data_IF_871988676668
#
_entry.id   IF_871988676668
#
_cell.length_a   1.000
_cell.length_b   1.000
_cell.length_c   1.000
_cell.angle_alpha   90.00
_cell.angle_beta   90.00
_cell.angle_gamma   90.00
#
_symmetry.space_group_name_H-M   'P 1'
#
loop_
_entity.id
_entity.type
_entity.pdbx_description
1 polymer ?
#
# COMPACT_ATOMS: atom_id res chain seq x y z
N UNK A 1 1.39 0.29 17.12
CA UNK A 1 1.27 0.75 15.82
C UNK A 1 -0.12 -0.21 15.13
N UNK A 2 -0.55 0.05 14.42
CA UNK A 2 -2.17 0.16 13.84
C UNK A 2 -2.32 -0.91 12.92
N UNK A 3 -1.81 -2.52 12.74
CA UNK A 3 -1.56 -2.80 11.55
C UNK A 3 -3.20 -3.70 11.42
N UNK A 4 -3.21 -3.93 12.39
CA UNK A 4 -5.02 -4.76 12.36
C UNK A 4 -6.23 -3.57 12.35
N UNK A 5 -6.00 -2.42 12.15
CA UNK A 5 -6.62 -1.02 11.73
C UNK A 5 -6.40 -0.94 10.14
N UNK A 6 -6.82 -1.74 9.31
CA UNK A 6 -6.97 -1.64 7.50
C UNK A 6 -7.51 -0.52 7.32
N UNK A 7 -8.26 0.19 7.87
CA UNK A 7 -9.17 1.19 7.91
C UNK A 7 -8.60 2.89 8.31
N UNK A 8 -8.55 3.19 7.22
CA UNK A 8 -7.97 4.89 7.64
C UNK A 8 -9.23 5.65 7.28
N UNK A 9 -9.40 6.45 8.05
CA UNK A 9 -10.17 7.51 7.60
C UNK A 9 -10.00 8.66 6.90
N UNK A 10 -11.25 9.25 6.01
CA UNK A 10 -10.97 9.73 5.25
C UNK A 10 -10.16 11.07 5.39
N UNK A 11 -10.15 11.29 6.60
CA UNK A 11 -9.31 13.01 7.39
C UNK A 11 -8.20 12.25 7.37
N UNK A 12 -7.97 10.88 7.89
CA UNK A 12 -6.59 10.41 8.03
C UNK A 12 -5.66 10.63 6.87
N UNK A 13 -6.29 10.02 5.54
CA UNK A 13 -5.66 10.14 4.11
C UNK A 13 -5.45 11.44 3.62
N UNK A 14 -6.46 12.44 3.79
CA UNK A 14 -6.19 13.53 3.79
C UNK A 14 -4.99 14.20 4.27
N UNK A 15 -5.18 14.42 5.54
CA UNK A 15 -4.29 14.74 6.40
C UNK A 15 -2.42 13.97 5.85
N UNK A 16 -2.57 13.30 5.73
CA UNK A 16 -1.03 12.15 5.42
C UNK A 16 -0.49 12.67 4.09
N UNK A 17 -1.62 12.70 2.84
CA UNK A 17 -1.23 12.78 1.77
C UNK A 17 -0.90 14.49 0.95
N UNK A 18 -1.51 15.52 2.04
CA UNK A 18 -1.62 17.04 1.94
C UNK A 18 -3.25 16.86 0.78
N UNK A 19 -4.03 16.72 1.09
CA UNK A 19 -4.99 16.41 0.37
C UNK A 19 -6.40 17.50 0.93
N UNK A 20 -6.15 18.50 1.25
CA UNK A 20 -7.06 19.57 2.42
C UNK A 20 -7.87 20.23 2.10
N UNK A 21 -8.16 20.20 0.70
CA UNK A 21 -9.20 20.68 -0.27
C UNK A 21 -9.94 19.62 -0.88
N UNK A 22 -10.22 18.53 -0.55
CA UNK A 22 -11.01 17.22 -1.10
C UNK A 22 -11.60 17.09 -0.32
N UNK A 23 -12.91 16.52 -0.63
CA UNK A 23 -14.18 16.01 0.26
C UNK A 23 -14.19 14.32 0.33
N UNK A 24 -14.60 14.16 1.19
CA UNK A 24 -14.14 12.83 1.56
C UNK A 24 -14.95 11.89 0.23
N UNK A 25 -15.86 12.04 -0.48
CA UNK A 25 -16.44 11.86 -1.55
C UNK A 25 -14.98 11.41 -2.53
N UNK A 26 -14.21 12.55 -2.38
CA UNK A 26 -13.00 12.22 -3.43
C UNK A 26 -11.90 11.05 -3.23
N UNK A 27 -11.97 11.07 -2.19
CA UNK A 27 -10.91 9.93 -1.10
C UNK A 27 -11.89 8.39 -1.27
N UNK A 28 -12.51 8.34 -1.65
CA UNK A 28 -13.15 6.99 -1.87
C UNK A 28 -12.45 5.94 -2.69
N UNK A 29 -11.63 6.06 -3.84
CA UNK A 29 -10.80 5.34 -4.07
C UNK A 29 -9.27 5.01 -3.71
N UNK A 30 -9.36 6.07 -3.08
CA UNK A 30 -7.54 6.03 -2.74
C UNK A 30 -8.00 4.95 -1.43
N UNK A 31 -9.14 5.35 -0.09
CA UNK A 31 -9.50 4.48 0.66
C UNK A 31 -9.43 3.21 0.64
N UNK A 32 -10.18 2.87 -0.27
CA UNK A 32 -10.59 1.50 -0.89
C UNK A 32 -9.02 0.78 -1.20
N UNK A 33 -8.22 1.51 -2.00
CA UNK A 33 -7.02 0.86 -2.10
C UNK A 33 -6.00 0.73 -1.10
N UNK A 34 -5.84 1.95 0.03
CA UNK A 34 -5.01 2.09 1.48
C UNK A 34 -5.91 0.58 2.04
N UNK A 35 -6.94 0.27 2.03
CA UNK A 35 -7.46 -1.07 2.79
C UNK A 35 -7.51 -2.35 2.24
N UNK A 36 -7.84 -2.58 1.14
CA UNK A 36 -6.50 -3.49 0.56
C UNK A 36 -5.63 -3.94 0.69
N UNK A 37 -4.39 -2.44 0.83
CA UNK A 37 -2.92 -2.86 1.13
C UNK A 37 -2.70 -3.54 2.51
N UNK A 38 -3.80 -3.06 3.50
CA UNK A 38 -3.31 -3.17 4.70
C UNK A 38 -4.07 -4.31 5.37
N UNK A 39 -5.60 -4.48 4.75
CA UNK A 39 -5.87 -5.60 4.86
C UNK A 39 -5.53 -7.43 4.17
N UNK A 40 -5.35 -7.11 2.95
CA UNK A 40 -4.79 -8.45 2.16
C UNK A 40 -3.37 -7.97 1.73
N UNK A 41 -2.80 -7.30 0.82
CA UNK A 41 -1.53 -7.26 0.75
C UNK A 41 -0.82 -7.68 1.58
N UNK A 42 -0.44 -6.39 2.41
CA UNK A 42 0.86 -6.40 3.53
C UNK A 42 0.27 -7.62 4.56
N UNK A 43 -0.80 -8.47 4.97
CA UNK A 43 -0.56 -9.65 5.99
C UNK A 43 -0.41 -10.73 4.74
N UNK A 44 -0.49 -11.24 3.58
CA UNK A 44 0.22 -12.36 3.05
C UNK A 44 1.86 -11.62 3.05
N UNK A 45 2.54 -10.59 2.83
CA UNK A 45 3.47 -10.59 2.74
C UNK A 45 4.44 -11.66 3.96
N UNK A 46 3.84 -10.45 4.89
CA UNK A 46 3.69 -11.84 6.85
C UNK A 46 4.08 -13.10 6.66
N UNK A 47 3.40 -13.64 5.78
CA UNK A 47 2.98 -15.27 5.68
C UNK A 47 4.73 -15.63 5.42
N UNK A 48 4.71 -14.86 3.84
CA UNK A 48 5.56 -15.13 2.92
C UNK A 48 6.90 -15.07 3.18
N UNK A 49 7.06 -14.07 4.56
CA UNK A 49 8.19 -13.80 5.32
C UNK A 49 8.30 -14.91 6.15
N UNK A 50 7.48 -15.45 6.81
CA UNK A 50 7.84 -16.82 7.52
C UNK A 50 8.12 -18.19 6.66
N UNK A 51 7.27 -18.25 5.40
CA UNK A 51 7.59 -19.82 4.63
C UNK A 51 9.26 -19.25 4.30
N UNK A 52 9.63 -17.92 3.72
CA UNK A 52 11.20 -17.70 3.28
C UNK A 52 12.06 -17.58 4.58
N UNK A 53 11.98 -18.38 5.07
CA UNK A 53 12.56 -18.06 6.59
C UNK A 53 14.25 -17.57 6.46
N UNK A 54 14.90 -16.54 7.14
CA UNK A 54 16.04 -15.88 6.53
C UNK A 54 16.18 -15.31 5.07
N UNK A 55 15.09 -14.62 4.49
CA UNK A 55 14.75 -13.72 3.37
C UNK A 55 15.21 -12.31 4.04
N UNK A 56 14.31 -12.12 5.28
CA UNK A 56 14.48 -11.02 5.95
C UNK A 56 14.21 -10.99 7.50
N UNK A 57 14.42 -9.95 8.84
CA UNK A 57 14.43 -10.37 9.60
C UNK A 57 12.87 -10.07 9.97
N UNK A 58 11.77 -8.81 9.43
CA UNK A 58 11.03 -8.46 9.90
C UNK A 58 10.17 -8.30 8.63
N UNK A 59 8.88 -8.07 8.90
CA UNK A 59 8.00 -7.29 8.18
C UNK A 59 6.98 -6.13 8.84
N UNK A 60 7.67 -4.93 8.51
CA UNK A 60 7.32 -3.70 8.35
C UNK A 60 6.55 -2.51 7.60
N UNK A 61 5.93 -2.35 7.61
CA UNK A 61 5.30 -1.10 6.64
C UNK A 61 5.84 0.13 7.02
N UNK A 62 6.51 0.73 5.77
CA UNK A 62 7.10 2.19 5.64
C UNK A 62 6.50 2.87 5.08
N UNK A 63 5.25 4.29 5.78
CA UNK A 63 4.99 4.89 5.23
C UNK A 63 6.47 6.41 4.96
N UNK A 64 6.12 6.45 3.44
CA UNK A 64 7.46 6.83 3.01
C UNK A 64 6.93 9.22 3.02
N UNK A 65 7.37 9.85 3.40
CA UNK A 65 7.41 10.76 3.15
C UNK A 65 6.55 11.59 2.45
N UNK A 66 6.16 11.38 1.64
CA UNK A 66 5.04 11.40 0.46
C UNK A 66 4.03 11.11 0.52
N UNK A 67 3.61 10.38 1.68
CA UNK A 67 2.56 9.53 2.26
C UNK A 67 2.10 8.23 0.95
N UNK A 68 3.26 7.76 0.82
CA UNK A 68 3.56 6.68 -0.41
C UNK A 68 3.33 5.68 0.86
N UNK A 69 3.58 4.29 0.28
CA UNK A 69 3.40 2.98 1.27
C UNK A 69 4.07 2.14 0.96
N UNK A 70 5.00 1.07 1.50
CA UNK A 70 5.80 0.38 1.30
C UNK A 70 6.46 -1.01 2.51
N UNK A 71 6.39 -1.83 1.77
CA UNK A 71 6.81 -3.01 2.64
C UNK A 71 7.70 -3.52 1.64
N UNK A 72 8.64 -4.51 3.08
CA UNK A 72 9.67 -5.32 2.39
C UNK A 72 9.36 -6.37 1.75
N UNK A 73 9.43 -6.85 0.27
CA UNK A 73 9.51 -7.74 -0.54
C UNK A 73 10.18 -9.24 -0.09
N UNK A 74 9.70 -9.81 0.36
CA UNK A 74 10.10 -11.46 0.77
C UNK A 74 10.87 -11.80 -0.15
N UNK A 75 11.90 -12.34 -0.37
CA UNK A 75 12.94 -12.86 -1.72
C UNK A 75 12.77 -14.55 -1.42
N UNK A 76 12.20 -15.58 -2.51
CA UNK A 76 12.49 -16.57 -2.28
C UNK A 76 13.61 -17.62 -2.22
N UNK A 77 13.69 -18.39 -1.40
CA UNK A 77 15.35 -19.06 -1.26
C UNK A 77 15.63 -19.61 -2.96
N UNK A 78 16.53 -19.87 -3.16
CA UNK A 78 16.74 -20.88 -4.62
C UNK A 78 17.11 -22.43 -3.79
N UNK A 79 16.41 -22.56 -3.60
CA UNK A 79 16.13 -24.18 -3.15
C UNK A 79 15.12 -24.70 -4.10
N UNK A 80 15.52 -25.48 -5.02
CA UNK A 80 14.86 -26.35 -5.81
C UNK A 80 13.32 -26.99 -5.08
N UNK A 81 12.00 -27.19 -5.68
CA UNK A 81 11.32 -28.04 -4.53
C UNK A 81 10.08 -27.83 -4.15
N UNK A 82 10.02 -26.35 -4.00
CA UNK A 82 8.90 -25.35 -3.44
C UNK A 82 8.25 -24.65 -4.78
N UNK A 83 7.63 -25.33 -5.79
CA UNK A 83 7.58 -24.40 -6.96
C UNK A 83 5.87 -23.73 -6.99
N UNK A 84 5.49 -24.85 -6.17
CA UNK A 84 3.75 -24.06 -5.93
C UNK A 84 3.87 -22.99 -5.24
N UNK A 85 4.40 -22.98 -4.14
CA UNK A 85 4.64 -21.71 -2.57
C UNK A 85 5.80 -20.50 -3.69
N UNK A 86 6.05 -20.95 -4.75
CA UNK A 86 7.15 -19.82 -5.20
C UNK A 86 6.23 -19.41 -6.65
N UNK A 87 5.13 -20.08 -6.92
CA UNK A 87 4.07 -19.49 -7.63
C UNK A 87 3.54 -18.58 -7.19
N UNK A 88 2.74 -19.21 -5.91
CA UNK A 88 1.63 -18.14 -5.10
C UNK A 88 2.88 -16.69 -4.62
N UNK A 89 4.07 -16.81 -4.39
CA UNK A 89 4.61 -15.80 -4.19
C UNK A 89 4.70 -14.67 -5.69
N UNK A 90 4.73 -15.19 -6.61
CA UNK A 90 4.82 -14.45 -7.51
C UNK A 90 3.40 -14.01 -7.97
N UNK A 91 2.02 -14.81 -7.62
CA UNK A 91 1.27 -13.90 -7.56
C UNK A 91 0.88 -12.70 -6.71
N UNK A 92 1.10 -13.36 -6.04
CA UNK A 92 1.05 -12.44 -4.33
C UNK A 92 1.81 -11.05 -5.07
N UNK A 93 3.52 -11.18 -5.21
CA UNK A 93 4.00 -10.01 -5.61
C UNK A 93 3.49 -8.98 -7.14
N UNK A 94 2.76 -9.75 -7.82
CA UNK A 94 2.10 -8.64 -9.08
C UNK A 94 0.81 -8.29 -8.84
N UNK A 95 -0.04 -8.80 -7.50
CA UNK A 95 -0.90 -8.46 -6.67
C UNK A 95 -0.48 -7.05 -6.55
N UNK A 96 0.24 -6.99 -5.54
CA UNK A 96 1.24 -6.00 -4.77
C UNK A 96 1.20 -4.86 -5.86
N UNK A 97 2.35 -5.23 -6.69
CA UNK A 97 2.41 -4.20 -7.58
C UNK A 97 1.23 -3.69 -8.46
N UNK A 98 0.37 -4.11 -8.38
CA UNK A 98 -0.80 -3.40 -9.11
C UNK A 98 -1.53 -2.62 -7.97
N UNK A 99 -1.70 -2.96 -7.05
CA UNK A 99 -2.52 -1.93 -5.83
C UNK A 99 -1.31 -1.24 -5.42
N UNK A 100 -0.37 -0.89 -5.43
CA UNK A 100 0.78 -0.39 -4.97
C UNK A 100 0.43 1.01 -6.37
N UNK A 101 0.56 0.57 -7.07
CA UNK A 101 0.71 1.18 -8.52
C UNK A 101 -0.65 2.36 -8.53
N UNK A 102 -1.44 1.49 -8.15
CA UNK A 102 -2.99 2.10 -8.59
C UNK A 102 -3.16 3.33 -7.21
N UNK A 103 -2.38 2.75 -6.39
CA UNK A 103 -2.91 3.48 -4.84
C UNK A 103 -1.85 4.91 -5.22
N UNK A 104 -0.71 5.04 -5.66
CA UNK A 104 0.15 6.07 -5.97
C UNK A 104 -0.07 6.49 -7.30
N UNK A 105 -0.85 6.03 -8.39
CA UNK A 105 -1.39 7.08 -9.32
C UNK A 105 -2.80 7.70 -8.90
N UNK A 106 -3.80 6.96 -7.79
CA UNK A 106 -4.82 8.03 -7.62
C UNK A 106 -4.47 8.77 -6.30
N UNK A 107 -3.53 8.65 -5.80
CA UNK A 107 -2.75 9.79 -4.72
C UNK A 107 -2.09 10.85 -5.57
N UNK A 108 -1.52 10.96 -6.76
CA UNK A 108 -1.04 12.09 -7.69
C UNK A 108 -1.94 12.82 -8.42
N UNK A 109 -3.50 11.63 -8.99
CA UNK A 109 -4.94 12.28 -9.51
C UNK A 109 -5.36 13.53 -8.44
N UNK A 110 -4.96 13.12 -7.29
CA UNK A 110 -5.95 13.54 -6.47
C UNK A 110 -5.17 15.02 -5.59
N UNK A 111 -4.08 14.76 -5.96
CA UNK A 111 -2.92 15.96 -5.95
C UNK A 111 -3.11 17.20 -6.61
N UNK A 112 -3.34 16.85 -7.75
CA UNK A 112 -3.26 17.61 -8.51
C UNK A 112 -4.50 18.20 -8.67
N UNK A 113 -5.50 17.98 -8.55
CA UNK A 113 -7.03 18.12 -8.30
C UNK A 113 -6.65 19.04 -6.79
N UNK A 114 -6.00 18.75 -5.87
CA UNK A 114 -6.27 19.22 -4.57
C UNK A 114 -5.60 20.88 -4.86
N UNK A 115 -4.59 20.92 -5.71
CA UNK A 115 -3.47 21.98 -6.22
C UNK A 115 -4.19 22.85 -6.91
N UNK A 116 -5.50 22.09 -7.87
CA UNK A 116 -6.23 22.77 -8.86
C UNK A 116 -7.57 23.98 -8.00
N UNK A 117 -7.57 23.31 -7.28
CA UNK A 117 -8.27 23.72 -6.44
C UNK A 117 -8.34 25.14 -5.25
N UNK A 118 -7.15 24.92 -4.68
CA UNK A 118 -6.11 25.50 -3.91
C UNK A 118 -6.39 27.16 -4.45
N UNK A 119 -5.25 26.41 -5.71
CA UNK A 119 -4.90 27.80 -6.94
C UNK A 119 -6.39 28.85 -7.24
N UNK A 120 -7.36 28.07 -7.74
CA UNK A 120 -8.71 28.58 -7.79
C UNK A 120 -9.60 29.28 -6.93
N UNK A 121 -9.08 28.78 -5.37
CA UNK A 121 -9.98 29.69 -4.37
C UNK A 121 -9.08 30.92 -3.57
N UNK A 122 -7.62 31.20 -4.19
CA UNK A 122 -7.49 32.38 -3.89
C UNK A 122 -7.46 33.32 -4.62
#
# INVERSE_FOLDING_TARGET
MRYECGAATAADLRERNGLDHLEDKDLRKLMRLYDILWTDIYPRAKEFAKLFEGTFQETYIIETRDGGLQAPIPTPPRIAGNEKTIKRYMDWREDYEKVLKAYSDERERLRWKNFEIEVYSR
#
